data_IF_872087675385
#
_entry.id   IF_872087675385
#
_cell.length_a   1.000
_cell.length_b   1.000
_cell.length_c   1.000
_cell.angle_alpha   90.00
_cell.angle_beta   90.00
_cell.angle_gamma   90.00
#
_symmetry.space_group_name_H-M   'P 1'
#
loop_
_entity.id
_entity.type
_entity.pdbx_description
1 polymer ?
#
# COMPACT_ATOMS: atom_id res chain seq x y z
N UNK A 1 43.00 84.40 20.75
CA UNK A 1 42.32 83.50 19.46
C UNK A 1 43.35 82.21 19.23
N UNK A 2 42.17 81.20 20.04
CA UNK A 2 42.91 79.30 19.94
C UNK A 2 42.29 78.68 18.82
N UNK A 3 43.24 78.24 18.22
CA UNK A 3 42.77 76.80 17.49
C UNK A 3 41.69 75.94 18.06
N UNK A 4 40.55 75.00 17.29
CA UNK A 4 39.95 74.38 17.68
C UNK A 4 40.32 73.11 16.21
N UNK A 5 41.24 71.85 16.49
CA UNK A 5 41.18 70.93 15.51
C UNK A 5 40.23 69.71 15.91
N UNK A 6 39.02 70.02 15.23
CA UNK A 6 38.00 68.83 15.67
C UNK A 6 38.26 67.71 14.79
N UNK A 7 39.13 66.82 14.87
CA UNK A 7 39.33 65.48 14.66
C UNK A 7 37.80 64.75 13.97
N UNK A 8 37.52 64.22 13.16
CA UNK A 8 36.15 63.50 12.89
C UNK A 8 37.20 62.03 11.89
N UNK A 9 37.35 61.33 12.72
CA UNK A 9 37.62 59.83 12.65
C UNK A 9 36.26 58.98 12.79
N UNK A 10 35.35 58.83 11.74
CA UNK A 10 34.45 57.92 12.61
C UNK A 10 34.54 56.42 11.16
N UNK A 11 35.36 55.76 10.93
CA UNK A 11 35.12 54.55 9.89
C UNK A 11 33.99 53.87 10.88
N UNK A 12 33.27 53.46 9.68
CA UNK A 12 32.09 52.13 10.11
C UNK A 12 32.62 50.85 10.22
N UNK A 13 32.99 50.68 11.91
CA UNK A 13 33.21 48.90 11.10
C UNK A 13 31.85 48.44 11.84
N UNK A 14 31.01 47.89 11.00
CA UNK A 14 30.06 46.55 10.88
C UNK A 14 30.19 45.30 10.76
N UNK A 15 29.92 44.78 11.69
CA UNK A 15 30.76 42.68 11.47
C UNK A 15 30.52 42.62 10.06
N UNK A 16 31.98 42.16 9.55
CA UNK A 16 31.91 41.54 8.29
C UNK A 16 30.84 40.09 8.00
N UNK A 17 29.67 40.19 7.55
CA UNK A 17 29.22 38.54 7.06
C UNK A 17 30.25 37.45 6.99
N UNK A 18 30.42 36.75 7.57
CA UNK A 18 31.12 34.80 7.85
C UNK A 18 30.13 34.40 6.95
N UNK A 19 30.36 34.37 5.71
CA UNK A 19 30.02 33.30 4.52
C UNK A 19 30.75 32.56 4.87
N UNK A 20 30.34 31.47 5.65
CA UNK A 20 31.16 29.93 5.46
C UNK A 20 29.88 28.91 4.77
N UNK A 21 30.77 29.31 3.40
CA UNK A 21 30.26 28.04 2.42
C UNK A 21 30.66 26.27 3.25
N UNK A 22 30.23 25.35 2.65
CA UNK A 22 30.17 24.64 2.76
C UNK A 22 30.76 24.27 1.71
N UNK A 23 32.25 23.57 2.26
CA UNK A 23 33.67 22.44 1.32
C UNK A 23 32.99 21.38 0.82
N UNK A 24 33.79 21.54 -0.38
CA UNK A 24 33.46 20.23 -1.17
C UNK A 24 33.65 18.40 -1.19
N UNK A 25 34.89 19.26 -0.27
CA UNK A 25 34.85 17.52 1.20
C UNK A 25 34.01 17.16 1.88
N UNK A 26 33.16 18.46 2.13
CA UNK A 26 32.05 18.07 3.11
C UNK A 26 31.07 17.36 2.64
N UNK A 27 30.88 17.70 1.09
CA UNK A 27 29.24 17.46 0.36
C UNK A 27 29.54 15.98 0.28
N UNK A 28 31.10 15.69 -0.41
CA UNK A 28 31.85 14.39 -1.09
C UNK A 28 32.42 13.34 0.22
N UNK A 29 31.92 13.85 1.44
CA UNK A 29 31.94 12.68 2.99
C UNK A 29 30.39 12.51 2.58
N UNK A 30 29.68 13.13 3.11
CA UNK A 30 28.07 13.05 3.84
C UNK A 30 27.32 12.45 2.50
N UNK A 31 27.79 12.44 1.07
CA UNK A 31 27.35 11.41 0.32
C UNK A 31 27.82 10.45 -0.28
N UNK A 32 29.06 9.87 0.31
CA UNK A 32 29.48 9.15 0.60
C UNK A 32 28.92 7.81 2.04
N UNK A 33 28.88 8.80 3.04
CA UNK A 33 27.88 8.37 3.99
C UNK A 33 26.81 7.87 3.62
N UNK A 34 25.61 8.59 3.17
CA UNK A 34 24.41 8.12 2.30
C UNK A 34 24.58 6.75 1.59
N UNK A 35 25.26 7.05 0.76
CA UNK A 35 25.53 5.93 -0.28
C UNK A 35 25.71 4.44 0.67
N UNK A 36 26.47 4.28 1.63
CA UNK A 36 26.86 3.39 2.51
C UNK A 36 25.37 2.91 3.29
N UNK A 37 24.94 4.18 3.61
CA UNK A 37 23.38 3.94 3.92
C UNK A 37 22.49 3.46 3.45
N UNK A 38 22.26 3.52 2.47
CA UNK A 38 21.43 3.32 1.29
C UNK A 38 21.42 1.91 0.98
N UNK A 39 23.06 1.47 0.96
CA UNK A 39 23.29 0.12 0.20
C UNK A 39 22.67 -1.37 1.31
N UNK A 40 23.04 -0.85 2.53
CA UNK A 40 22.33 -1.94 3.29
C UNK A 40 20.46 -1.66 3.61
N UNK A 41 20.34 -0.49 3.36
CA UNK A 41 18.88 -0.24 3.42
C UNK A 41 17.67 -0.13 2.29
N UNK A 42 17.98 -0.18 1.36
CA UNK A 42 17.24 -0.31 0.18
C UNK A 42 16.79 -2.30 -0.18
N UNK A 43 17.74 -2.84 0.15
CA UNK A 43 16.89 -4.54 0.13
C UNK A 43 16.03 -4.61 1.02
N UNK A 44 16.00 -4.46 2.33
CA UNK A 44 15.25 -4.53 3.82
C UNK A 44 13.76 -3.71 3.42
N UNK A 45 14.57 -2.65 2.67
CA UNK A 45 12.96 -1.79 2.54
C UNK A 45 12.20 -2.16 1.28
N UNK A 46 12.69 -2.77 -0.11
CA UNK A 46 11.88 -3.65 -0.55
C UNK A 46 11.05 -4.49 -0.68
N UNK A 47 11.87 -5.81 0.37
CA UNK A 47 10.94 -6.40 0.60
C UNK A 47 9.96 -6.33 2.14
N UNK A 48 10.06 -5.48 2.67
CA UNK A 48 9.32 -4.34 3.79
C UNK A 48 7.92 -4.07 2.67
N UNK A 49 8.28 -3.12 1.83
CA UNK A 49 7.28 -2.65 0.86
C UNK A 49 6.34 -3.65 0.53
N UNK A 50 7.29 -5.03 -0.51
CA UNK A 50 6.53 -5.87 -1.18
C UNK A 50 5.06 -6.64 -0.10
N UNK A 51 6.16 -7.02 1.05
CA UNK A 51 5.09 -7.58 2.41
C UNK A 51 3.87 -6.68 3.06
N UNK A 52 4.09 -5.11 3.02
CA UNK A 52 2.98 -4.40 3.56
C UNK A 52 2.08 -4.48 2.42
N UNK A 53 2.43 -4.24 0.96
CA UNK A 53 1.26 -4.53 -0.14
C UNK A 53 0.19 -5.97 0.44
N UNK A 54 0.91 -6.87 0.12
CA UNK A 54 0.22 -7.97 0.65
C UNK A 54 -0.66 -7.91 1.53
N UNK A 55 -0.10 -7.76 2.52
CA UNK A 55 -1.23 -7.56 4.05
C UNK A 55 -2.02 -6.61 3.51
N UNK A 56 -2.16 -5.52 2.90
CA UNK A 56 -3.12 -4.98 2.54
C UNK A 56 -4.26 -5.26 1.27
N UNK A 57 -3.75 -5.78 0.58
CA UNK A 57 -4.75 -6.53 -0.22
C UNK A 57 -5.51 -7.77 0.69
N UNK A 58 -4.63 -8.53 1.50
CA UNK A 58 -5.07 -9.86 2.17
C UNK A 58 -6.08 -8.82 3.17
N UNK A 59 -6.14 -7.47 3.80
CA UNK A 59 -6.86 -6.93 4.53
C UNK A 59 -8.45 -6.43 3.82
N UNK A 60 -8.17 -6.08 2.64
CA UNK A 60 -9.06 -5.72 2.04
C UNK A 60 -9.94 -6.65 1.50
N UNK A 61 -9.69 -8.35 1.22
CA UNK A 61 -10.53 -9.44 0.70
C UNK A 61 -10.97 -9.66 1.76
N UNK A 62 -10.50 -9.72 3.61
CA UNK A 62 -11.45 -9.60 4.09
C UNK A 62 -12.29 -8.85 4.93
N UNK A 63 -12.18 -7.53 4.59
CA UNK A 63 -13.11 -6.64 4.76
C UNK A 63 -14.12 -7.09 3.25
N UNK A 64 -13.94 -7.08 2.53
CA UNK A 64 -15.49 -7.42 1.32
C UNK A 64 -15.47 -8.92 1.27
N UNK A 65 -15.71 -10.10 2.03
CA UNK A 65 -15.73 -10.63 2.95
C UNK A 65 -16.82 -10.51 3.88
N UNK A 66 -16.46 -9.45 5.09
CA UNK A 66 -17.60 -9.25 5.69
C UNK A 66 -18.70 -8.58 4.98
N UNK A 67 -18.80 -7.82 4.31
CA UNK A 67 -19.36 -7.35 3.40
C UNK A 67 -20.39 -8.52 2.58
N UNK A 68 -19.70 -9.64 1.83
CA UNK A 68 -20.91 -10.19 1.40
C UNK A 68 -21.37 -11.12 2.29
N UNK A 69 -20.76 -11.23 3.64
CA UNK A 69 -21.61 -12.02 4.48
C UNK A 69 -22.61 -11.33 5.12
N UNK A 70 -22.64 -10.22 5.19
CA UNK A 70 -23.91 -9.32 5.17
C UNK A 70 -24.91 -9.32 4.78
N UNK A 71 -24.56 -9.36 3.00
CA UNK A 71 -24.95 -10.00 2.10
C UNK A 71 -26.20 -10.78 2.17
N UNK A 72 -25.08 -11.67 2.12
CA UNK A 72 -25.82 -13.83 2.73
C UNK A 72 -26.69 -13.13 3.78
N UNK A 73 -26.45 -12.57 4.85
CA UNK A 73 -27.41 -12.76 5.73
C UNK A 73 -28.96 -12.22 5.46
N UNK A 74 -28.85 -11.44 4.76
CA UNK A 74 -30.31 -10.95 4.13
C UNK A 74 -31.25 -11.56 3.45
N UNK A 75 -30.11 -11.74 2.07
CA UNK A 75 -30.37 -12.49 0.80
C UNK A 75 -30.59 -14.02 0.67
N UNK A 76 -30.00 -14.71 1.46
CA UNK A 76 -29.52 -15.92 1.95
C UNK A 76 -28.74 -16.59 0.36
N UNK A 77 -28.22 -15.91 0.08
CA UNK A 77 -27.85 -16.62 -1.63
C UNK A 77 -26.68 -15.33 -1.57
N UNK A 78 -25.52 -15.89 -2.28
CA UNK A 78 -24.60 -14.80 -3.19
C UNK A 78 -24.73 -14.60 -4.53
N UNK A 79 -25.71 -15.18 -5.35
CA UNK A 79 -26.48 -14.90 -6.57
C UNK A 79 -26.63 -13.75 -7.06
N UNK A 80 -27.12 -12.69 -5.85
CA UNK A 80 -27.69 -11.26 -6.41
C UNK A 80 -26.15 -10.27 -5.69
N UNK A 81 -25.10 -10.85 -5.31
CA UNK A 81 -23.72 -10.34 -5.19
C UNK A 81 -23.00 -9.82 -5.88
N UNK A 82 -23.46 -8.76 -6.71
CA UNK A 82 -22.84 -8.26 -7.90
C UNK A 82 -21.61 -6.64 -7.14
N UNK A 83 -20.96 -5.91 -7.98
CA UNK A 83 -20.30 -5.04 -7.77
C UNK A 83 -21.29 -3.78 -7.11
N UNK A 84 -22.48 -3.97 -7.44
CA UNK A 84 -23.63 -2.41 -6.73
C UNK A 84 -23.37 -2.94 -5.49
N UNK A 85 -23.83 -4.11 -5.26
CA UNK A 85 -24.00 -5.04 -4.27
C UNK A 85 -22.97 -4.65 -3.01
N UNK A 86 -21.74 -4.89 -3.25
CA UNK A 86 -20.25 -4.79 -2.43
C UNK A 86 -20.15 -3.37 -2.55
N UNK A 87 -20.48 -2.50 -3.30
CA UNK A 87 -19.97 -1.04 -2.93
C UNK A 87 -21.03 -0.50 -2.02
N UNK A 88 -22.07 -0.82 -2.17
CA UNK A 88 -23.26 -0.62 -1.32
C UNK A 88 -22.83 -0.75 0.13
N UNK A 89 -22.69 -2.50 0.44
CA UNK A 89 -22.03 -2.95 1.72
C UNK A 89 -20.64 -2.27 2.23
N UNK A 90 -19.66 -2.26 1.28
CA UNK A 90 -18.09 -1.58 1.30
C UNK A 90 -17.95 -0.99 0.45
N UNK A 91 -18.17 0.75 0.72
CA UNK A 91 -17.72 1.80 -0.23
C UNK A 91 -16.27 2.46 -0.35
N UNK A 92 -15.59 1.78 0.23
CA UNK A 92 -13.94 2.25 0.41
C UNK A 92 -13.49 1.32 -0.33
N UNK A 93 -13.73 0.11 -0.57
CA UNK A 93 -13.35 -0.93 -1.99
C UNK A 93 -13.86 -0.67 -3.10
N UNK A 94 -12.67 -0.93 -4.31
CA UNK A 94 -13.19 -1.10 -5.72
C UNK A 94 -13.43 -2.20 -5.83
N UNK A 95 -14.89 -2.77 -6.52
CA UNK A 95 -15.48 -3.80 -6.73
C UNK A 95 -15.11 -4.17 -8.25
N UNK A 96 -14.90 -5.45 -8.88
CA UNK A 96 -14.88 -5.75 -9.84
C UNK A 96 -15.60 -7.07 -10.65
N UNK A 97 -15.40 -7.43 -11.52
CA UNK A 97 -15.71 -8.73 -12.58
C UNK A 97 -14.70 -8.85 -13.13
N UNK A 98 -14.06 -10.22 -12.92
CA UNK A 98 -12.59 -10.94 -13.80
C UNK A 98 -11.22 -10.11 -12.85
N UNK A 99 -10.29 -10.20 -14.05
CA UNK A 99 -9.06 -9.90 -13.08
C UNK A 99 -8.82 -8.56 -12.71
N UNK A 100 -8.62 -8.33 -10.99
CA UNK A 100 -8.58 -6.96 -10.72
C UNK A 100 -7.18 -6.38 -10.12
N UNK A 101 -6.92 -4.97 -10.76
CA UNK A 101 -5.86 -4.37 -10.72
C UNK A 101 -5.63 -4.48 -9.38
N UNK A 102 -4.09 -4.05 -8.37
CA UNK A 102 -3.69 -3.91 -7.40
C UNK A 102 -4.53 -2.55 -6.31
N UNK A 103 -5.21 -3.35 -5.49
CA UNK A 103 -6.14 -2.53 -4.38
C UNK A 103 -7.62 -2.47 -4.91
N UNK A 104 -7.95 -3.58 -6.03
CA UNK A 104 -9.18 -3.96 -6.34
C UNK A 104 -9.81 -5.14 -5.94
N UNK A 105 -10.97 -5.64 -5.50
CA UNK A 105 -11.46 -6.44 -5.21
C UNK A 105 -12.37 -7.20 -6.14
N UNK A 106 -11.83 -8.45 -6.80
CA UNK A 106 -12.97 -9.30 -7.54
C UNK A 106 -13.86 -10.05 -7.13
N UNK A 107 -15.29 -10.09 -7.22
CA UNK A 107 -16.03 -11.14 -7.22
C UNK A 107 -15.95 -12.04 -8.09
N UNK A 108 -15.01 -13.20 -8.14
CA UNK A 108 -14.38 -13.92 -8.94
C UNK A 108 -15.73 -14.88 -9.41
N UNK A 109 -16.51 -15.75 -8.64
CA UNK A 109 -17.78 -16.56 -8.45
C UNK A 109 -18.47 -15.74 -7.21
N UNK A 110 -19.71 -15.98 -7.79
CA UNK A 110 -21.49 -15.97 -6.83
C UNK A 110 -22.66 -16.61 -6.85
N UNK A 111 -22.41 -17.32 -6.27
CA UNK A 111 -23.97 -18.49 -7.17
C UNK A 111 -23.82 -19.46 -5.78
N UNK A 112 -25.71 -18.97 -5.49
CA UNK A 112 -26.55 -19.52 -4.72
C UNK A 112 -25.39 -19.41 -3.15
N UNK A 113 -24.91 -20.39 -2.48
CA UNK A 113 -23.96 -20.06 -1.34
C UNK A 113 -22.73 -20.07 -1.37
N UNK A 114 -22.46 -19.77 -2.46
CA UNK A 114 -20.55 -20.46 -2.95
C UNK A 114 -20.69 -18.78 -3.37
N UNK A 115 -19.46 -18.20 -2.66
CA UNK A 115 -18.58 -17.10 -3.20
C UNK A 115 -16.96 -17.50 -3.35
N UNK A 116 -16.28 -16.92 -4.24
CA UNK A 116 -14.65 -16.64 -4.71
C UNK A 116 -14.41 -14.99 -4.80
N UNK A 117 -14.14 -14.49 -3.92
CA UNK A 117 -13.37 -12.74 -4.04
C UNK A 117 -11.49 -13.19 -4.21
N UNK A 118 -11.75 -12.32 -5.06
CA UNK A 118 -10.23 -12.54 -5.46
C UNK A 118 -9.99 -10.90 -5.22
N UNK A 119 -7.95 -10.92 -4.82
CA UNK A 119 -7.30 -9.51 -4.80
C UNK A 119 -6.03 -9.47 -5.25
N UNK A 120 -5.81 -8.25 -5.30
CA UNK A 120 -4.35 -8.34 -6.25
C UNK A 120 -3.60 -7.27 -5.63
N UNK A 121 -2.32 -7.72 -4.78
CA UNK A 121 -1.53 -6.82 -4.32
C UNK A 121 -0.56 -6.04 -5.00
N UNK A 122 0.11 -4.83 -4.79
CA UNK A 122 0.59 -4.43 -5.35
C UNK A 122 2.26 -4.68 -6.03
N UNK A 123 2.50 -5.50 -5.07
CA UNK A 123 3.60 -6.81 -5.39
C UNK A 123 3.26 -7.90 -7.06
N UNK A 124 2.51 -7.81 -6.93
CA UNK A 124 1.87 -8.43 -8.28
C UNK A 124 1.24 -9.75 -7.39
N UNK A 125 1.42 -10.44 -6.18
CA UNK A 125 0.39 -11.98 -6.05
C UNK A 125 -0.83 -11.55 -6.16
N UNK A 126 -1.16 -12.46 -6.56
CA UNK A 126 -2.78 -12.97 -6.32
C UNK A 126 -3.41 -13.78 -4.88
N UNK A 127 -4.53 -13.00 -4.33
CA UNK A 127 -4.97 -13.93 -2.88
C UNK A 127 -6.46 -14.02 -3.27
N UNK A 128 -7.04 -14.62 -2.68
CA UNK A 128 -8.59 -15.44 -2.63
C UNK A 128 -8.84 -15.56 -1.54
N UNK A 129 -10.57 -15.30 -1.13
CA UNK A 129 -11.11 -16.18 0.15
C UNK A 129 -12.27 -16.81 -0.65
N UNK A 130 -12.47 -17.95 -0.23
CA UNK A 130 -13.78 -18.87 -1.01
C UNK A 130 -14.42 -19.08 -0.12
N UNK A 131 -15.65 -18.77 0.12
CA UNK A 131 -17.03 -19.32 1.33
C UNK A 131 -17.50 -20.58 0.56
N UNK A 132 -17.79 -21.64 0.97
CA UNK A 132 -18.71 -22.77 0.08
C UNK A 132 -19.53 -23.25 1.17
N UNK A 133 -20.82 -23.36 0.76
CA UNK A 133 -21.84 -24.39 1.54
C UNK A 133 -21.28 -25.06 2.38
N UNK A 134 -20.87 -26.08 1.30
CA UNK A 134 -20.07 -27.38 2.23
C UNK A 134 -18.78 -27.51 3.15
N UNK A 135 -18.34 -25.88 3.63
CA UNK A 135 -17.26 -26.11 4.11
C UNK A 135 -17.86 -24.69 5.42
N UNK A 136 -17.43 -25.66 6.82
CA UNK A 136 -17.77 -24.24 7.67
C UNK A 136 -16.34 -23.77 7.65
N UNK A 137 -15.07 -23.64 6.70
CA UNK A 137 -14.13 -22.65 6.94
C UNK A 137 -14.42 -22.04 5.66
N UNK A 138 -13.83 -20.63 5.86
CA UNK A 138 -13.76 -19.50 4.61
C UNK A 138 -12.01 -20.25 3.87
N UNK A 139 -12.11 -20.83 2.99
CA UNK A 139 -10.67 -21.29 1.95
C UNK A 139 -10.15 -20.33 1.59
N UNK A 140 -8.54 -20.32 1.84
CA UNK A 140 -7.58 -19.14 1.02
C UNK A 140 -6.53 -19.54 0.58
N UNK A 141 -6.36 -18.87 -1.02
CA UNK A 141 -5.25 -18.95 -1.81
C UNK A 141 -4.65 -18.07 -1.94
N UNK A 142 -3.42 -18.01 -2.58
CA UNK A 142 -2.34 -17.43 -3.50
C UNK A 142 -2.07 -17.77 -4.56
N UNK A 143 -2.05 -16.89 -5.68
CA UNK A 143 -1.41 -17.58 -6.45
C UNK A 143 -0.45 -15.99 -7.46
N UNK A 144 0.60 -16.50 -8.86
CA UNK A 144 0.80 -15.83 -9.47
C UNK A 144 -0.16 -14.76 -10.71
N UNK A 145 -0.74 -15.59 -10.78
CA UNK A 145 -1.76 -15.12 -11.89
C UNK A 145 -3.18 -14.72 -11.41
N UNK A 146 -4.33 -14.47 -11.76
CA UNK A 146 -5.57 -14.55 -11.57
C UNK A 146 -6.05 -16.04 -11.68
N UNK A 147 -5.85 -16.57 -12.38
CA UNK A 147 -6.41 -18.15 -13.04
C UNK A 147 -5.97 -18.58 -11.80
N UNK A 148 -4.92 -18.52 -11.11
CA UNK A 148 -4.83 -19.60 -10.35
C UNK A 148 -5.67 -19.36 -9.01
N UNK A 149 -6.28 -18.68 -9.04
CA UNK A 149 -7.24 -18.22 -7.84
C UNK A 149 -8.77 -17.75 -7.93
N UNK A 150 -9.11 -17.74 -9.30
CA UNK A 150 -10.64 -17.20 -9.71
C UNK A 150 -11.55 -18.42 -9.44
N UNK A 151 -11.42 -19.73 -9.35
CA UNK A 151 -12.23 -20.71 -8.63
C UNK A 151 -12.25 -21.26 -7.15
N UNK A 152 -13.04 -21.33 -6.49
CA UNK A 152 -13.24 -22.30 -5.28
C UNK A 152 -11.93 -23.71 -5.31
N UNK A 153 -11.95 -24.23 -6.57
CA UNK A 153 -10.93 -25.47 -6.82
C UNK A 153 -9.47 -24.97 -6.52
N UNK A 154 -9.20 -23.65 -6.73
CA UNK A 154 -7.76 -23.29 -7.22
C UNK A 154 -7.49 -22.34 -5.79
N UNK A 155 -8.70 -22.04 -5.03
CA UNK A 155 -8.47 -21.08 -3.74
C UNK A 155 -8.22 -21.76 -2.32
N UNK A 156 -7.13 -22.57 -2.68
CA UNK A 156 -6.05 -23.49 -1.53
C UNK A 156 -4.86 -22.79 -1.31
N UNK A 157 -4.31 -23.76 -0.26
CA UNK A 157 -3.07 -23.59 0.03
C UNK A 157 -2.58 -22.23 1.51
N UNK A 158 -3.67 -21.47 1.52
CA UNK A 158 -4.02 -20.41 2.71
C UNK A 158 -2.24 -19.55 1.76
N UNK A 159 -2.78 -18.45 2.96
CA UNK A 159 -1.28 -17.48 3.50
C UNK A 159 -1.29 -16.73 4.64
#
# INVERSE_FOLDING_TARGET
MRLHVGTVASKLEGPLPTDLGFTLAEVLIAVLIVGILMAIALPTYLGARERASDRAAQSDLRTALVGALTHYAEARTYSTFGVAEGEAEIPNLEWVTGDPAAGQVSIAAASGPDLVLVGRSRSGTYFCLAQLANSPATDRGKGAAFADVDSSAECTGGW
#
